data_IF_460604244865
#
_entry.id   IF_460604244865
#
_cell.length_a   1.000
_cell.length_b   1.000
_cell.length_c   1.000
_cell.angle_alpha   90.00
_cell.angle_beta   90.00
_cell.angle_gamma   90.00
#
_symmetry.space_group_name_H-M   'P 1'
#
loop_
_entity.id
_entity.type
_entity.pdbx_description
1 polymer ?
#
# COMPACT_ATOMS: atom_id res chain seq x y z
N UNK A 1 10.41 -44.49 -1.09
CA UNK A 1 10.90 -43.12 -1.12
C UNK A 1 10.35 -42.42 -2.33
N UNK A 2 9.68 -41.39 -1.67
CA UNK A 2 9.18 -40.45 -3.15
C UNK A 2 8.35 -39.02 -2.12
N UNK A 3 9.52 -37.63 -2.38
CA UNK A 3 9.41 -36.83 -1.83
C UNK A 3 8.27 -36.28 -1.92
N UNK A 4 7.94 -35.23 -1.11
CA UNK A 4 6.69 -34.72 -0.82
C UNK A 4 6.80 -33.29 -1.66
N UNK A 5 6.06 -33.08 -2.70
CA UNK A 5 6.41 -31.30 -2.96
C UNK A 5 4.92 -30.46 -2.00
N UNK A 6 5.79 -30.15 -1.09
CA UNK A 6 5.19 -29.39 -0.01
C UNK A 6 4.89 -27.96 -0.34
N UNK A 7 4.16 -27.62 -1.68
CA UNK A 7 4.05 -26.56 -1.86
C UNK A 7 2.84 -25.72 -1.69
N UNK A 8 2.77 -25.39 -0.50
CA UNK A 8 1.88 -24.16 -0.31
C UNK A 8 2.82 -22.76 -1.46
N UNK A 9 2.59 -23.13 -2.31
CA UNK A 9 2.44 -22.14 -3.46
C UNK A 9 1.22 -20.97 -2.93
N UNK A 10 1.43 -20.46 -2.09
CA UNK A 10 0.21 -19.62 -1.65
C UNK A 10 0.16 -18.99 -3.28
N UNK A 11 -1.36 -19.09 -3.62
CA UNK A 11 -1.25 -18.18 -4.68
C UNK A 11 -1.62 -16.45 -4.47
N UNK A 12 -0.42 -15.62 -5.12
CA UNK A 12 0.18 -14.48 -5.03
C UNK A 12 -0.63 -13.82 -5.60
N UNK A 13 -2.07 -14.11 -5.52
CA UNK A 13 -3.39 -13.57 -6.12
C UNK A 13 -4.62 -13.03 -5.31
N UNK A 14 -4.51 -13.36 -3.91
CA UNK A 14 -5.86 -13.56 -3.21
C UNK A 14 -5.40 -12.12 -1.89
N UNK A 15 -4.49 -11.07 -2.18
CA UNK A 15 -3.97 -10.13 -1.60
C UNK A 15 -4.00 -9.01 -2.12
N UNK A 16 -3.96 -7.70 -0.84
CA UNK A 16 -3.76 -6.41 -0.98
C UNK A 16 -1.79 -6.64 -1.61
N UNK A 17 -1.44 -6.15 -2.89
CA UNK A 17 -0.32 -5.84 -3.06
C UNK A 17 0.40 -4.44 -3.01
N UNK A 18 1.14 -4.13 -2.54
CA UNK A 18 1.84 -2.68 -3.14
C UNK A 18 2.99 -2.99 -3.72
N UNK A 19 3.12 -2.24 -4.84
CA UNK A 19 4.78 -2.18 -5.75
C UNK A 19 5.05 -0.51 -5.21
N UNK A 20 6.29 -0.70 -4.48
CA UNK A 20 7.37 0.77 -3.96
C UNK A 20 8.23 0.95 -5.05
N UNK A 21 8.59 0.00 -5.46
CA UNK A 21 9.64 0.11 -6.50
C UNK A 21 9.66 0.28 -7.76
N UNK A 22 10.47 1.50 -8.42
CA UNK A 22 9.65 2.16 -10.03
C UNK A 22 8.49 2.96 -9.87
N UNK A 23 7.82 2.56 -10.59
CA UNK A 23 6.43 3.51 -10.65
C UNK A 23 5.51 2.50 -9.76
N UNK A 24 5.15 3.82 -8.71
CA UNK A 24 4.46 3.21 -7.72
C UNK A 24 2.84 3.02 -8.09
N UNK A 25 2.66 0.76 -7.53
CA UNK A 25 1.48 0.73 -7.93
C UNK A 25 0.83 0.17 -6.98
N UNK A 26 -0.50 -0.28 -6.93
CA UNK A 26 -1.26 -0.48 -5.78
C UNK A 26 -2.56 -2.01 -6.95
N UNK A 27 -1.93 -3.61 -6.21
CA UNK A 27 -2.80 -4.24 -6.64
C UNK A 27 -3.74 -5.08 -6.07
N UNK A 28 -4.82 -5.65 -6.21
CA UNK A 28 -5.65 -6.16 -5.62
C UNK A 28 -6.16 -7.82 -5.97
N UNK A 29 -5.98 -8.88 -6.04
CA UNK A 29 -6.16 -9.69 -6.19
C UNK A 29 -5.39 -10.09 -8.13
N UNK A 30 -4.21 -9.53 -7.71
CA UNK A 30 -3.32 -9.68 -8.60
C UNK A 30 -3.77 -8.37 -10.07
N UNK A 31 -4.77 -7.75 -9.78
CA UNK A 31 -4.78 -6.90 -10.97
C UNK A 31 -4.86 -5.25 -9.99
N UNK A 32 -3.72 -4.65 -11.02
CA UNK A 32 -3.28 -3.44 -10.82
C UNK A 32 -4.84 -2.53 -11.17
N UNK A 33 -4.89 -1.41 -9.80
CA UNK A 33 -5.82 -0.72 -9.13
C UNK A 33 -5.68 0.95 -9.89
N UNK A 34 -6.26 1.07 -10.59
CA UNK A 34 -6.41 2.36 -10.75
C UNK A 34 -7.01 3.30 -9.94
N UNK A 35 -6.64 4.18 -9.65
CA UNK A 35 -6.82 4.65 -8.09
C UNK A 35 -7.44 6.25 -8.22
N UNK A 36 -8.58 6.62 -7.71
CA UNK A 36 -9.11 7.88 -8.24
C UNK A 36 -8.45 9.09 -7.84
N UNK A 37 -7.43 9.10 -7.07
CA UNK A 37 -6.32 10.10 -7.02
C UNK A 37 -5.07 9.55 -6.29
N UNK A 38 -4.57 10.52 -6.67
CA UNK A 38 -3.23 10.26 -5.61
C UNK A 38 -3.06 10.45 -3.86
N UNK A 39 -4.24 11.03 -3.28
CA UNK A 39 -4.62 10.89 -1.78
C UNK A 39 -4.77 9.44 -2.08
N UNK A 40 -5.36 8.95 -2.54
CA UNK A 40 -5.89 7.41 -2.14
C UNK A 40 -5.02 6.63 -2.23
N UNK A 41 -4.23 7.07 -3.32
CA UNK A 41 -2.48 6.56 -3.71
C UNK A 41 -2.01 6.54 -2.15
N UNK A 42 -1.93 7.51 -1.60
CA UNK A 42 -1.06 7.61 -0.42
C UNK A 42 -1.12 7.00 0.66
N UNK A 43 -2.92 7.20 0.97
CA UNK A 43 -3.57 6.91 1.93
C UNK A 43 -3.43 5.09 2.33
N UNK A 44 -3.53 4.32 1.12
CA UNK A 44 -3.18 2.80 0.95
C UNK A 44 -1.46 2.65 1.72
N UNK A 45 -0.75 3.28 0.60
CA UNK A 45 0.44 2.89 0.99
C UNK A 45 0.64 3.69 2.25
N UNK A 46 0.25 4.39 2.87
CA UNK A 46 0.86 4.61 4.13
C UNK A 46 0.13 3.59 5.32
N UNK A 47 -0.79 3.36 4.95
CA UNK A 47 -1.61 2.01 6.04
C UNK A 47 -1.18 0.73 5.50
N UNK A 48 -1.18 0.78 4.31
CA UNK A 48 -0.03 -0.73 3.96
C UNK A 48 1.24 -1.43 4.89
N UNK A 49 2.19 0.24 4.84
CA UNK A 49 3.38 0.28 5.86
C UNK A 49 3.34 0.26 7.27
N UNK A 50 1.95 0.46 7.83
CA UNK A 50 1.61 0.54 9.43
C UNK A 50 1.34 -0.77 10.08
N UNK A 51 2.21 -1.18 10.65
CA UNK A 51 2.04 -2.19 11.57
C UNK A 51 0.46 -1.71 13.06
N UNK A 52 0.64 -0.83 13.22
CA UNK A 52 -0.14 -0.08 14.44
C UNK A 52 -1.88 0.36 13.85
N UNK A 53 -2.41 0.53 14.89
CA UNK A 53 -3.62 1.33 14.73
C UNK A 53 -3.44 3.18 13.78
N UNK A 54 -3.99 3.50 13.01
CA UNK A 54 -3.95 4.82 12.51
C UNK A 54 -5.14 5.78 12.91
N UNK A 55 -4.94 6.54 13.48
CA UNK A 55 -5.74 7.28 13.29
C UNK A 55 -6.18 8.46 12.57
N UNK A 56 -7.72 8.48 12.32
CA UNK A 56 -8.20 9.62 11.43
C UNK A 56 -7.39 11.09 11.61
N UNK A 57 -6.88 11.58 12.46
CA UNK A 57 -5.88 12.68 12.78
C UNK A 57 -4.95 12.54 11.55
N UNK A 58 -3.88 11.38 12.06
CA UNK A 58 -2.34 11.37 11.57
C UNK A 58 -2.27 11.39 10.12
N UNK A 59 -3.79 10.65 9.42
CA UNK A 59 -4.10 10.29 7.95
C UNK A 59 -4.20 11.89 7.40
N UNK A 60 -4.73 12.36 8.32
CA UNK A 60 -5.11 13.87 7.80
C UNK A 60 -4.40 14.97 8.02
N UNK A 61 -3.32 14.87 8.64
CA UNK A 61 -2.27 15.33 8.79
C UNK A 61 -1.16 15.06 7.68
N UNK A 62 -1.05 13.41 7.72
CA UNK A 62 -0.05 12.91 6.76
C UNK A 62 -0.57 13.47 5.12
N UNK A 63 -1.58 13.62 4.95
CA UNK A 63 -2.15 13.51 2.94
C UNK A 63 -2.38 15.02 3.35
N UNK A 64 -2.43 15.91 3.75
CA UNK A 64 -2.81 17.53 3.65
C UNK A 64 -1.69 18.28 4.08
N UNK A 65 -0.42 17.74 4.85
CA UNK A 65 0.12 18.48 5.45
C UNK A 65 0.66 19.80 4.75
N UNK A 66 -0.42 20.89 5.45
CA UNK A 66 0.14 22.15 4.98
C UNK A 66 1.16 22.98 5.60
N UNK A 67 2.18 22.31 5.12
CA UNK A 67 3.73 23.07 5.86
C UNK A 67 3.64 24.38 4.84
N UNK A 68 2.79 25.27 5.26
CA UNK A 68 3.05 26.71 5.38
C UNK A 68 4.80 26.54 4.80
N UNK A 69 5.09 27.29 3.76
CA UNK A 69 6.50 27.35 3.69
C UNK A 69 6.38 28.94 3.67
N UNK A 70 6.63 29.02 4.73
CA UNK A 70 7.52 30.27 4.98
C UNK A 70 8.49 30.16 4.84
N UNK A 71 8.91 30.87 3.07
CA UNK A 71 10.18 31.19 2.84
C UNK A 71 10.91 32.20 4.34
N UNK A 72 12.17 31.22 4.23
CA UNK A 72 13.23 32.56 4.99
C UNK A 72 13.72 33.27 3.93
#
# INVERSE_FOLDING_TARGET
MGAKPNSKTRSLTDGFELKLLGSPAIYWQGEEQDLPSNKAFAMLSYLALRNDAVSRKDISEFLWNTTSTSSV
#
